data_IF_614332215678
#
_entry.id   IF_614332215678
#
_cell.length_a   1.000
_cell.length_b   1.000
_cell.length_c   1.000
_cell.angle_alpha   90.00
_cell.angle_beta   90.00
_cell.angle_gamma   90.00
#
_symmetry.space_group_name_H-M   'P 1'
#
loop_
_entity.id
_entity.type
_entity.pdbx_description
1 polymer ?
#
# COMPACT_ATOMS: atom_id res chain seq x y z
N UNK A 1 -11.61 10.89 31.68
CA UNK A 1 -12.30 10.29 30.14
C UNK A 1 -10.95 10.32 29.13
N UNK A 2 -11.37 8.79 28.82
CA UNK A 2 -10.49 7.82 27.94
C UNK A 2 -10.56 8.64 26.66
N UNK A 3 -9.38 9.24 26.34
CA UNK A 3 -9.67 9.65 24.59
C UNK A 3 -9.57 8.65 23.63
N UNK A 4 -10.70 9.01 23.45
CA UNK A 4 -11.28 8.25 22.44
C UNK A 4 -10.37 8.60 21.17
N UNK A 5 -9.45 7.37 21.05
CA UNK A 5 -8.57 7.80 19.96
C UNK A 5 -9.34 7.30 18.14
N UNK A 6 -9.88 8.79 18.35
CA UNK A 6 -10.11 9.19 16.70
C UNK A 6 -8.52 9.37 15.77
N UNK A 7 -8.59 8.64 15.02
CA UNK A 7 -7.45 8.31 13.27
C UNK A 7 -8.66 9.63 12.45
N UNK A 8 -7.14 10.21 12.00
CA UNK A 8 -7.82 11.60 10.70
C UNK A 8 -6.91 11.07 9.39
N UNK A 9 -7.37 12.04 8.49
CA UNK A 9 -6.96 12.02 7.48
C UNK A 9 -5.19 12.65 7.76
N UNK A 10 -4.96 12.96 8.52
CA UNK A 10 -3.52 13.48 8.44
C UNK A 10 -2.99 11.95 9.12
N UNK A 11 -3.91 11.56 9.71
CA UNK A 11 -2.91 10.04 10.58
C UNK A 11 -2.44 9.15 9.74
N UNK A 12 -3.55 9.05 8.57
CA UNK A 12 -3.32 8.14 7.15
C UNK A 12 -2.18 8.90 6.39
N UNK A 13 -2.42 9.91 6.06
CA UNK A 13 -1.26 10.76 5.83
C UNK A 13 0.41 10.41 6.07
N UNK A 14 0.46 10.56 7.67
CA UNK A 14 1.46 10.13 8.37
C UNK A 14 1.97 8.42 7.83
N UNK A 15 0.96 7.43 8.20
CA UNK A 15 1.28 6.64 7.85
C UNK A 15 1.52 6.03 6.17
N UNK A 16 1.14 6.72 5.56
CA UNK A 16 1.64 6.56 4.17
C UNK A 16 3.37 7.23 3.85
N UNK A 17 3.70 8.21 4.44
CA UNK A 17 4.92 8.86 4.43
C UNK A 17 5.36 7.93 5.56
N UNK A 18 5.24 7.16 6.37
CA UNK A 18 6.23 6.08 6.78
C UNK A 18 6.22 4.85 6.13
N UNK A 19 5.75 4.19 5.29
CA UNK A 19 5.45 3.23 4.11
C UNK A 19 6.84 4.08 2.95
N UNK A 20 6.90 5.23 2.28
CA UNK A 20 7.17 5.66 1.56
C UNK A 20 8.66 5.57 2.37
N UNK A 21 9.01 6.30 3.23
CA UNK A 21 10.10 6.47 3.87
C UNK A 21 11.00 4.74 3.98
N UNK A 22 10.11 3.86 4.30
CA UNK A 22 10.66 3.16 4.98
C UNK A 22 11.12 1.84 3.73
N UNK A 23 9.83 1.86 2.35
CA UNK A 23 10.41 0.93 1.51
C UNK A 23 11.75 1.23 0.58
N UNK A 24 11.56 3.41 0.66
CA UNK A 24 12.45 3.82 -0.36
C UNK A 24 14.23 3.37 -0.11
N UNK A 25 14.32 3.93 1.82
CA UNK A 25 14.73 3.56 2.29
C UNK A 25 15.85 2.10 2.21
N UNK A 26 14.86 0.72 2.39
CA UNK A 26 15.37 -0.38 2.25
C UNK A 26 15.71 -0.67 0.82
N UNK A 27 15.14 -0.24 -0.15
CA UNK A 27 15.34 -0.29 -1.06
C UNK A 27 16.78 0.08 -2.20
N UNK A 28 17.02 1.20 -1.67
CA UNK A 28 17.96 1.72 -1.77
C UNK A 28 19.26 1.62 -1.14
N UNK A 29 18.90 1.41 0.12
CA UNK A 29 20.48 1.71 1.11
C UNK A 29 20.67 2.94 1.38
N UNK A 30 19.85 3.82 1.17
CA UNK A 30 20.38 5.40 1.21
C UNK A 30 19.04 6.30 2.37
N UNK A 31 19.11 7.22 3.09
CA UNK A 31 18.48 7.58 3.78
C UNK A 31 17.67 8.73 3.05
N UNK A 32 15.93 8.33 3.30
CA UNK A 32 14.84 8.96 2.76
C UNK A 32 14.35 9.86 4.28
N UNK A 33 14.29 11.30 4.11
CA UNK A 33 13.02 12.40 4.76
C UNK A 33 12.25 12.60 4.40
N UNK A 34 11.65 13.02 5.22
CA UNK A 34 10.03 13.74 4.32
C UNK A 34 9.91 15.05 5.37
N UNK A 35 9.24 16.35 4.75
CA UNK A 35 9.27 17.44 5.60
C UNK A 35 7.61 17.18 6.63
N UNK A 36 7.92 17.47 7.95
CA UNK A 36 7.17 17.85 8.98
C UNK A 36 6.14 18.29 8.68
N UNK A 37 6.04 19.43 7.77
CA UNK A 37 5.27 20.43 7.35
C UNK A 37 4.23 19.72 6.01
N UNK A 38 2.95 19.70 6.01
CA UNK A 38 2.09 19.12 4.81
C UNK A 38 1.42 20.77 4.67
N UNK A 39 1.56 20.19 2.97
CA UNK A 39 0.37 21.69 2.27
C UNK A 39 -0.75 21.32 2.30
N UNK A 40 -1.59 22.16 2.27
CA UNK A 40 -2.96 21.57 1.81
C UNK A 40 -2.93 22.13 0.45
N UNK A 41 -3.97 21.07 -0.26
CA UNK A 41 -3.62 21.74 -2.25
C UNK A 41 -5.48 21.60 -1.83
N UNK A 42 -5.38 22.10 -3.35
CA UNK A 42 -6.79 21.81 -3.54
C UNK A 42 -7.58 21.13 -5.11
N UNK A 43 -6.02 20.57 -5.51
CA UNK A 43 -6.12 19.38 -6.88
C UNK A 43 -4.85 18.99 -6.85
N UNK A 44 -4.85 17.53 -6.85
CA UNK A 44 -3.83 16.63 -7.13
C UNK A 44 -3.57 16.63 -8.71
N UNK A 45 -2.20 16.58 -8.64
CA UNK A 45 -1.51 17.26 -10.10
C UNK A 45 -0.71 16.11 -10.57
N UNK A 46 -0.62 15.27 -11.59
CA UNK A 46 0.99 14.57 -12.11
C UNK A 46 1.76 16.07 -12.92
N UNK A 47 3.09 15.93 -12.41
CA UNK A 47 3.80 16.76 -12.57
C UNK A 47 4.60 16.19 -13.98
N UNK A 48 5.44 17.73 -14.59
CA UNK A 48 6.49 16.68 -15.74
C UNK A 48 7.83 16.10 -14.79
N UNK A 49 8.52 15.42 -16.03
CA UNK A 49 9.46 14.15 -15.60
C UNK A 49 8.49 12.67 -15.36
N UNK A 50 8.51 12.31 -13.99
CA UNK A 50 8.26 10.96 -13.94
C UNK A 50 6.89 11.48 -12.57
N UNK A 51 5.86 10.36 -13.13
CA UNK A 51 4.51 10.53 -12.17
C UNK A 51 4.19 9.50 -11.88
N UNK A 52 3.70 8.90 -10.76
CA UNK A 52 3.12 7.67 -10.52
C UNK A 52 1.52 8.11 -9.81
N UNK A 53 0.63 7.16 -10.22
CA UNK A 53 -0.71 7.68 -9.78
C UNK A 53 -1.02 6.26 -9.11
N UNK A 54 -1.51 5.89 -8.13
CA UNK A 54 -2.16 4.76 -7.81
C UNK A 54 -3.89 5.05 -6.97
N UNK A 55 -4.62 4.25 -7.42
CA UNK A 55 -5.72 4.03 -6.82
C UNK A 55 -5.97 3.25 -5.62
N UNK A 56 -6.22 3.01 -4.60
CA UNK A 56 -6.88 2.19 -3.29
C UNK A 56 -8.49 2.51 -3.37
N UNK A 57 -9.21 1.42 -2.74
CA UNK A 57 -10.51 1.56 -2.33
C UNK A 57 -10.88 0.71 -1.69
N UNK A 58 -11.93 0.72 -0.99
CA UNK A 58 -12.38 -0.42 0.07
C UNK A 58 -13.76 0.76 1.13
N UNK A 59 -13.71 0.22 2.79
CA UNK A 59 -13.90 1.58 3.28
C UNK A 59 -13.79 2.76 3.58
N UNK A 60 -12.85 3.06 2.34
CA UNK A 60 -12.05 4.37 2.30
C UNK A 60 -11.63 4.36 0.88
N UNK A 61 -11.72 5.74 0.03
CA UNK A 61 -10.97 5.10 -0.97
C UNK A 61 -10.13 6.85 -1.53
N UNK A 62 -9.12 6.24 -2.21
CA UNK A 62 -8.28 7.90 -2.35
C UNK A 62 -6.77 7.81 -3.45
N UNK A 63 -6.85 8.60 -3.92
CA UNK A 63 -5.63 8.94 -4.84
C UNK A 63 -3.97 8.76 -4.10
N UNK A 64 -2.84 8.46 -4.49
CA UNK A 64 -1.79 8.37 -4.26
C UNK A 64 -0.99 8.68 -5.58
N UNK A 65 -0.35 10.35 -5.51
CA UNK A 65 0.39 10.33 -6.80
C UNK A 65 1.52 10.86 -5.97
N UNK A 66 2.49 10.21 -6.78
CA UNK A 66 4.22 10.91 -6.16
C UNK A 66 4.74 11.37 -8.12
N UNK A 67 5.49 12.24 -7.83
CA UNK A 67 6.22 13.36 -8.62
C UNK A 67 7.43 13.12 -8.49
N UNK A 68 8.29 12.50 -8.80
CA UNK A 68 9.58 12.64 -9.45
C UNK A 68 10.22 13.45 -10.35
N UNK A 69 10.96 14.86 -9.70
CA UNK A 69 12.18 15.08 -10.96
C UNK A 69 12.92 14.40 -11.28
N UNK A 70 13.28 14.44 -12.52
CA UNK A 70 14.38 13.47 -13.24
C UNK A 70 15.48 13.31 -12.52
N UNK A 71 15.96 14.20 -11.72
CA UNK A 71 17.05 14.41 -10.82
C UNK A 71 16.92 13.27 -9.79
N UNK A 72 15.72 13.26 -8.88
CA UNK A 72 15.30 12.40 -7.95
C UNK A 72 15.17 11.38 -8.34
N UNK A 73 14.28 10.82 -9.47
CA UNK A 73 14.09 9.25 -10.22
C UNK A 73 15.74 8.67 -10.79
N UNK A 74 16.30 9.13 -11.10
CA UNK A 74 17.66 8.61 -11.60
C UNK A 74 18.20 8.29 -10.12
N UNK A 75 18.48 9.08 -9.15
CA UNK A 75 19.05 9.13 -7.92
C UNK A 75 18.99 7.65 -7.37
N UNK A 76 16.85 7.84 -7.23
CA UNK A 76 16.72 6.43 -6.47
C UNK A 76 16.47 5.11 -7.08
N UNK A 77 16.85 4.98 -8.97
CA UNK A 77 17.25 4.28 -9.82
C UNK A 77 18.73 3.48 -9.53
N UNK A 78 19.45 4.64 -9.26
CA UNK A 78 20.73 4.31 -9.43
C UNK A 78 21.36 3.56 -8.35
N UNK A 79 20.32 4.18 -6.69
CA UNK A 79 21.03 3.93 -5.45
C UNK A 79 20.63 1.66 -5.35
N UNK A 80 19.07 2.08 -5.94
CA UNK A 80 18.45 0.68 -5.41
C UNK A 80 19.39 -0.09 -6.97
N UNK A 81 19.65 -0.30 -8.13
CA UNK A 81 20.92 -1.07 -8.75
C UNK A 81 22.03 -1.11 -8.37
N UNK A 82 22.50 -0.12 -7.75
CA UNK A 82 23.85 -0.39 -6.86
C UNK A 82 23.48 -1.51 -5.55
N UNK A 83 22.23 -1.47 -5.24
CA UNK A 83 22.32 -2.03 -4.37
C UNK A 83 22.09 -3.68 -4.23
N UNK A 84 21.36 -3.47 -5.44
CA UNK A 84 21.51 -5.25 -6.22
C UNK A 84 22.52 -5.71 -6.83
N UNK A 85 24.05 -5.11 -7.05
CA UNK A 85 25.39 -5.06 -6.88
C UNK A 85 25.47 -4.94 -8.60
N UNK A 86 24.56 -4.14 -8.92
CA UNK A 86 24.65 -3.94 -10.59
C UNK A 86 26.09 -2.52 -10.61
N UNK A 87 27.04 -2.40 -11.78
CA UNK A 87 27.86 -1.79 -11.97
C UNK A 87 27.52 -0.74 -12.22
N UNK A 88 27.97 0.64 -12.34
CA UNK A 88 26.99 1.66 -12.97
C UNK A 88 27.31 2.13 -14.27
N UNK A 89 28.35 1.69 -14.76
CA UNK A 89 28.47 1.41 -16.40
C UNK A 89 27.30 0.81 -16.85
N UNK A 90 26.55 -0.15 -16.38
CA UNK A 90 25.23 -0.82 -16.87
C UNK A 90 23.89 -0.13 -16.65
N UNK A 91 24.04 0.94 -16.10
CA UNK A 91 22.55 1.96 -15.57
C UNK A 91 22.32 2.62 -16.53
N UNK A 92 20.84 2.75 -17.21
CA UNK A 92 20.21 3.76 -18.03
C UNK A 92 20.56 5.13 -17.55
N UNK A 93 20.84 5.42 -18.28
CA UNK A 93 21.70 7.24 -18.42
C UNK A 93 20.29 8.50 -18.64
N UNK A 94 19.37 8.06 -19.23
CA UNK A 94 18.37 8.92 -18.88
C UNK A 94 17.37 8.61 -18.56
N UNK A 95 16.43 9.40 -17.59
CA UNK A 95 15.60 9.26 -16.62
C UNK A 95 14.06 8.94 -17.74
N UNK A 96 13.64 8.89 -18.78
CA UNK A 96 12.82 8.36 -19.25
C UNK A 96 12.63 7.18 -19.78
N UNK A 97 13.97 6.28 -19.64
CA UNK A 97 14.13 4.68 -20.10
C UNK A 97 12.95 3.94 -19.36
N UNK A 98 12.63 3.19 -19.94
CA UNK A 98 11.17 2.09 -19.21
C UNK A 98 11.88 0.97 -18.03
N UNK A 99 13.12 1.15 -18.08
CA UNK A 99 13.61 0.66 -16.88
C UNK A 99 13.67 1.57 -15.59
N UNK A 100 13.82 2.63 -15.32
CA UNK A 100 13.58 3.28 -13.90
C UNK A 100 12.00 3.86 -14.24
N UNK A 101 11.21 4.14 -15.01
CA UNK A 101 9.99 3.97 -14.87
C UNK A 101 9.14 2.75 -14.50
N UNK A 102 9.85 0.92 -14.74
CA UNK A 102 9.61 -0.05 -14.22
C UNK A 102 9.61 -0.22 -12.44
N UNK A 103 10.94 0.23 -12.52
CA UNK A 103 11.83 0.24 -10.97
C UNK A 103 11.23 1.27 -10.10
N UNK A 104 10.37 2.46 -10.15
CA UNK A 104 9.77 3.55 -9.93
C UNK A 104 8.45 2.93 -9.57
N UNK A 105 7.92 1.85 -10.51
CA UNK A 105 6.02 1.39 -10.34
C UNK A 105 6.43 0.09 -9.42
N UNK A 106 7.63 -0.50 -9.51
CA UNK A 106 7.64 -1.36 -8.55
C UNK A 106 7.73 -1.68 -6.93
N UNK A 107 8.54 0.05 -7.06
CA UNK A 107 8.78 0.70 -5.43
C UNK A 107 7.44 1.30 -5.18
N UNK A 108 6.92 1.54 -6.23
CA UNK A 108 5.87 1.86 -5.86
C UNK A 108 4.36 1.40 -5.58
N UNK A 109 4.51 -0.18 -5.55
CA UNK A 109 3.50 -1.12 -6.12
C UNK A 109 3.89 -1.65 -4.52
N UNK A 110 4.98 -1.78 -4.06
CA UNK A 110 5.24 -1.70 -2.65
C UNK A 110 5.29 -0.75 -1.24
N UNK A 111 5.17 0.49 -1.77
CA UNK A 111 4.87 1.34 -0.60
C UNK A 111 3.18 1.50 -0.67
N UNK A 112 2.58 1.30 -1.62
CA UNK A 112 1.11 1.24 -1.61
C UNK A 112 0.33 -0.33 -0.68
N UNK A 113 1.31 -1.40 -0.68
CA UNK A 113 1.54 -2.32 -0.24
C UNK A 113 1.32 -2.36 1.02
N UNK A 114 2.47 -1.81 1.63
CA UNK A 114 2.58 -2.00 2.94
C UNK A 114 1.57 -1.13 3.73
N UNK A 115 1.67 0.38 2.93
CA UNK A 115 0.56 1.42 3.31
C UNK A 115 -0.81 0.69 3.75
N UNK A 116 -1.25 0.13 2.81
CA UNK A 116 -2.46 -0.76 2.67
C UNK A 116 -2.76 -1.66 3.72
N UNK A 117 -1.72 -2.52 3.90
CA UNK A 117 -1.53 -3.42 4.72
C UNK A 117 -1.40 -3.00 6.05
N UNK A 118 -0.88 -1.88 6.26
CA UNK A 118 -0.50 -1.05 7.60
C UNK A 118 -1.92 -0.73 8.02
N UNK A 119 -2.59 -0.03 7.46
CA UNK A 119 -3.94 1.04 7.57
C UNK A 119 -5.03 0.18 7.70
N UNK A 120 -4.97 -1.32 6.71
CA UNK A 120 -5.88 -2.31 6.80
C UNK A 120 -5.71 -3.08 7.89
N UNK A 121 -4.41 -3.10 8.55
CA UNK A 121 -4.83 -3.74 9.77
C UNK A 121 -4.59 -3.04 11.01
N UNK A 122 -4.52 -1.90 11.00
CA UNK A 122 -4.78 -0.89 12.35
C UNK A 122 -6.07 -0.43 12.32
N UNK A 123 -6.73 -0.49 11.26
CA UNK A 123 -8.54 -0.06 11.02
C UNK A 123 -9.43 -1.47 10.99
N UNK A 124 -8.73 -2.42 11.29
CA UNK A 124 -9.25 -3.70 11.15
C UNK A 124 -10.42 -3.58 9.69
N UNK A 125 -10.28 -3.07 8.73
CA UNK A 125 -11.12 -3.08 6.83
C UNK A 125 -9.95 -3.53 6.10
N UNK A 126 -11.20 -4.36 5.01
CA UNK A 126 -10.47 -4.56 3.91
C UNK A 126 -10.25 -3.56 2.88
N UNK A 127 -8.97 -3.25 2.30
CA UNK A 127 -8.55 -2.60 1.33
C UNK A 127 -7.71 -3.48 0.09
N UNK A 128 -8.77 -2.61 -1.39
CA UNK A 128 -8.46 -3.21 -2.22
C UNK A 128 -7.50 -2.14 -3.13
N UNK A 129 -6.53 -2.40 -3.87
CA UNK A 129 -5.68 -1.46 -4.29
C UNK A 129 -5.67 -1.89 -6.05
N UNK A 130 -5.92 -0.99 -6.75
CA UNK A 130 -5.41 -1.06 -8.43
C UNK A 130 -3.42 -1.14 -8.87
N UNK A 131 -3.30 -1.35 -9.63
CA UNK A 131 -1.96 -0.95 -9.88
C UNK A 131 -1.70 0.06 -10.00
N UNK A 132 -0.50 0.54 -9.60
CA UNK A 132 0.56 1.89 -10.01
C UNK A 132 0.35 1.95 -11.64
N UNK A 133 0.34 3.19 -12.19
CA UNK A 133 0.38 3.43 -13.39
C UNK A 133 1.44 4.81 -12.87
N UNK A 134 2.73 4.39 -14.41
CA UNK A 134 3.74 5.19 -14.24
C UNK A 134 3.67 5.79 -15.63
N UNK A 135 3.92 7.02 -15.62
CA UNK A 135 3.60 7.88 -16.68
C UNK A 135 5.08 8.94 -16.67
N UNK A 136 5.44 8.87 -17.97
CA UNK A 136 6.62 9.94 -18.58
C UNK A 136 5.97 11.15 -19.13
N UNK A 137 5.71 12.26 -18.08
CA UNK A 137 5.09 13.06 -18.96
C UNK A 137 5.74 14.99 -19.30
N UNK A 138 5.88 15.32 -20.18
CA UNK A 138 6.48 16.80 -20.72
C UNK A 138 5.21 17.56 -19.83
N UNK A 139 4.35 17.76 -19.55
CA UNK A 139 3.50 19.06 -19.51
C UNK A 139 2.91 18.01 -17.71
N UNK A 140 2.03 19.08 -17.15
CA UNK A 140 1.24 18.83 -16.07
C UNK A 140 -0.15 18.24 -16.60
N UNK A 141 -0.98 17.59 -15.75
CA UNK A 141 -1.74 16.60 -15.77
C UNK A 141 -2.54 16.76 -14.58
N UNK A 142 -3.91 17.63 -14.69
CA UNK A 142 -4.62 17.31 -13.40
C UNK A 142 -5.47 15.76 -13.19
N UNK A 143 -5.43 15.58 -12.45
CA UNK A 143 -5.84 13.83 -12.44
C UNK A 143 -7.22 14.70 -11.33
N UNK A 144 -8.22 14.00 -11.44
CA UNK A 144 -9.47 14.14 -10.74
C UNK A 144 -10.16 12.53 -10.41
N UNK A 145 -10.43 11.93 -9.48
CA UNK A 145 -10.92 10.92 -9.33
C UNK A 145 -12.43 11.55 -9.61
N UNK A 146 -13.36 10.53 -10.26
CA UNK A 146 -14.63 10.87 -10.16
C UNK A 146 -15.34 9.91 -9.18
N UNK A 147 -14.37 9.64 -7.89
CA UNK A 147 -15.84 8.86 -6.69
C UNK A 147 -15.82 10.23 -5.88
N UNK A 148 -17.41 8.99 -5.88
CA UNK A 148 -18.35 10.26 -4.92
C UNK A 148 -17.77 10.79 -3.64
N UNK A 149 -16.53 11.32 -3.68
CA UNK A 149 -15.95 12.15 -2.54
C UNK A 149 -16.70 13.35 -2.44
N UNK A 150 -17.65 13.16 -1.19
CA UNK A 150 -18.17 14.29 -1.07
C UNK A 150 -17.06 15.34 -0.32
N UNK A 151 -16.30 15.09 0.50
CA UNK A 151 -15.59 16.00 1.02
C UNK A 151 -13.51 15.87 0.95
N UNK A 152 -13.20 15.48 -0.44
CA UNK A 152 -12.45 15.62 -0.78
C UNK A 152 -11.04 16.54 -0.13
N UNK A 153 -10.51 15.61 0.61
CA UNK A 153 -9.49 16.11 1.12
C UNK A 153 -8.02 16.37 0.71
N UNK A 154 -6.51 17.48 -0.36
CA UNK A 154 -5.90 16.91 -0.80
C UNK A 154 -4.39 17.53 0.17
N UNK A 155 -3.63 16.60 0.19
CA UNK A 155 -2.40 16.88 0.74
C UNK A 155 -1.12 16.74 0.45
N UNK A 156 0.01 17.76 0.50
CA UNK A 156 1.07 17.48 -0.50
C UNK A 156 2.22 17.60 0.65
N UNK A 157 3.25 16.49 -0.08
CA UNK A 157 4.11 15.84 1.48
C UNK A 157 5.63 16.10 0.43
N UNK A 158 6.55 16.84 0.38
CA UNK A 158 7.88 17.00 0.22
C UNK A 158 8.74 16.02 0.80
N UNK A 159 9.64 15.15 -0.09
CA UNK A 159 10.56 14.30 0.43
C UNK A 159 12.02 14.61 -0.26
N UNK A 160 12.87 14.25 0.29
CA UNK A 160 13.85 14.70 -0.03
C UNK A 160 15.48 13.74 0.05
N UNK A 161 15.92 13.30 -0.79
CA UNK A 161 17.08 12.10 -1.09
C UNK A 161 18.30 12.49 -0.28
N UNK A 162 19.37 11.56 -0.14
CA UNK A 162 20.28 11.48 0.48
C UNK A 162 21.15 13.07 -0.30
N UNK A 163 20.99 12.99 -1.54
CA UNK A 163 21.41 13.90 -2.72
C UNK A 163 21.07 15.27 -2.87
N UNK A 164 19.93 15.52 -2.11
CA UNK A 164 18.70 16.81 -1.49
C UNK A 164 18.45 16.83 -2.66
N UNK A 165 17.77 15.67 -3.79
CA UNK A 165 16.87 15.83 -4.80
C UNK A 165 15.53 15.94 -4.09
N UNK A 166 14.41 16.45 -4.47
CA UNK A 166 13.05 16.26 -3.89
C UNK A 166 12.47 16.09 -5.04
N UNK A 167 11.57 15.62 -3.93
CA UNK A 167 10.22 14.82 -4.98
C UNK A 167 9.04 14.50 -4.07
N UNK A 168 8.19 14.76 -4.40
CA UNK A 168 6.60 15.16 -4.10
C UNK A 168 5.80 13.94 -4.08
N UNK A 169 4.71 13.97 -2.72
CA UNK A 169 3.65 13.24 -2.74
C UNK A 169 2.85 13.68 -2.19
N UNK A 170 1.29 13.64 -3.06
CA UNK A 170 0.03 13.97 -3.12
C UNK A 170 -0.72 12.53 -2.25
N UNK A 171 -1.59 13.14 -1.38
CA UNK A 171 -2.80 12.08 -0.46
C UNK A 171 -4.21 12.79 -0.87
N UNK A 172 -4.85 12.27 -2.04
CA UNK A 172 -6.29 12.72 -2.45
C UNK A 172 -7.19 12.05 -1.92
N UNK A 173 -8.11 11.76 -0.61
CA UNK A 173 -9.18 11.04 0.01
C UNK A 173 -10.32 12.18 0.84
N UNK A 174 -11.65 11.17 0.77
CA UNK A 174 -12.36 11.90 1.71
C UNK A 174 -12.13 12.15 3.39
N UNK A 175 -12.71 13.10 3.67
CA UNK A 175 -12.30 13.52 4.49
C UNK A 175 -13.41 12.80 5.88
N UNK A 176 -12.80 11.95 6.31
CA UNK A 176 -13.12 10.59 7.36
C UNK A 176 -12.42 10.87 8.95
N UNK A 177 -13.15 10.51 9.66
CA UNK A 177 -12.56 10.17 11.22
C UNK A 177 -12.98 9.20 11.61
N UNK A 178 -12.20 8.68 11.93
CA UNK A 178 -12.50 6.86 12.11
C UNK A 178 -12.14 7.23 14.17
N UNK A 179 -13.39 6.16 13.79
CA UNK A 179 -13.85 6.84 15.37
C UNK A 179 -13.92 5.13 16.56
N UNK A 180 -12.35 5.06 17.01
CA UNK A 180 -12.30 4.15 17.91
C UNK A 180 -13.88 4.05 18.52
N UNK A 181 -14.43 2.88 18.24
CA UNK A 181 -15.77 2.42 18.96
C UNK A 181 -15.31 1.80 20.20
N UNK A 182 -14.42 0.75 20.33
CA UNK A 182 -14.00 -0.60 21.46
C UNK A 182 -12.49 -0.72 20.95
N UNK A 183 -12.17 -1.12 22.07
CA UNK A 183 -10.84 -1.93 22.39
C UNK A 183 -10.64 -2.99 21.84
N UNK A 184 -10.66 -3.00 20.72
CA UNK A 184 -10.17 -4.50 19.72
C UNK A 184 -9.13 -4.88 20.88
N UNK A 185 -8.96 -6.23 21.43
CA UNK A 185 -8.21 -7.38 21.62
C UNK A 185 -7.44 -7.61 19.99
N UNK A 186 -6.59 -7.13 20.46
CA UNK A 186 -5.25 -7.79 19.28
C UNK A 186 -5.09 -9.26 19.23
N UNK A 187 -5.70 -10.12 18.68
CA UNK A 187 -5.79 -11.17 17.86
C UNK A 187 -3.93 -11.20 17.32
N UNK A 188 -3.35 -11.08 18.37
CA UNK A 188 -1.78 -11.75 17.37
C UNK A 188 -2.21 -12.99 17.68
N UNK A 189 -2.43 -13.55 15.98
CA UNK A 189 -2.22 -14.86 15.85
C UNK A 189 -0.74 -15.33 16.38
N UNK A 190 -1.11 -16.11 17.68
CA UNK A 190 0.15 -16.38 18.31
C UNK A 190 0.50 -17.59 17.64
N UNK A 191 1.61 -17.31 16.60
CA UNK A 191 1.76 -18.53 15.87
C UNK A 191 2.88 -19.89 16.16
N UNK A 192 2.40 -20.16 17.44
CA UNK A 192 2.32 -21.53 18.77
C UNK A 192 0.88 -22.05 18.67
N UNK A 193 0.34 -20.65 18.61
CA UNK A 193 -1.52 -21.02 18.40
C UNK A 193 -1.96 -22.11 17.19
N UNK A 194 -1.73 -21.31 16.14
CA UNK A 194 -1.70 -22.29 15.03
C UNK A 194 -1.24 -23.43 14.85
N UNK A 195 0.19 -23.51 15.37
CA UNK A 195 0.64 -24.34 15.36
C UNK A 195 0.24 -26.12 16.40
N UNK A 196 -0.57 -25.42 17.60
CA UNK A 196 -1.12 -26.41 18.26
C UNK A 196 -2.61 -26.35 18.02
N UNK A 197 -2.93 -25.67 16.71
CA UNK A 197 -4.44 -26.30 16.30
C UNK A 197 -3.83 -27.55 15.28
N UNK A 198 -2.68 -27.47 14.87
CA UNK A 198 -1.94 -28.42 13.92
C UNK A 198 -1.63 -29.25 14.59
N UNK A 199 -1.37 -29.48 15.68
CA UNK A 199 -0.52 -30.07 16.07
C UNK A 199 -1.34 -31.29 17.37
N UNK A 200 -2.56 -30.74 17.45
CA UNK A 200 -3.45 -31.36 18.03
C UNK A 200 -3.62 -32.41 17.26
N UNK A 201 -4.10 -33.75 17.09
CA UNK A 201 -4.05 -34.39 16.26
C UNK A 201 -5.66 -34.54 16.18
N UNK A 202 -6.03 -34.51 14.90
CA UNK A 202 -7.62 -33.96 14.81
C UNK A 202 -7.99 -36.13 14.82
N UNK A 203 -8.49 -36.07 16.00
CA UNK A 203 -9.05 -37.52 16.55
C UNK A 203 -9.97 -37.29 15.11
N UNK A 204 -9.19 -38.60 14.58
CA UNK A 204 -10.81 -38.78 13.40
C UNK A 204 -11.87 -38.73 14.10
N UNK A 205 -13.00 -38.20 13.30
CA UNK A 205 -14.12 -37.61 13.61
C UNK A 205 -15.26 -39.51 13.33
N UNK A 206 -14.78 -40.18 14.19
CA UNK A 206 -15.59 -41.76 13.81
C UNK A 206 -16.86 -41.74 13.64
N UNK A 207 -17.55 -40.70 13.82
CA UNK A 207 -18.89 -40.54 13.51
C UNK A 207 -19.28 -40.11 12.08
N UNK A 208 -18.76 -39.13 11.90
CA UNK A 208 -18.95 -38.69 10.34
C UNK A 208 -18.82 -39.83 9.49
N UNK A 209 -18.24 -40.82 8.90
CA UNK A 209 -18.14 -41.35 7.95
C UNK A 209 -18.77 -43.03 8.59
N UNK A 210 -20.10 -43.23 9.50
CA UNK A 210 -20.67 -43.92 9.74
C UNK A 210 -22.26 -43.36 9.41
N UNK A 211 -22.39 -41.55 9.35
CA UNK A 211 -23.88 -41.28 8.59
C UNK A 211 -23.38 -41.00 7.07
N UNK A 212 -22.33 -40.71 6.51
CA UNK A 212 -22.05 -40.54 5.13
C UNK A 212 -22.29 -42.03 4.75
N UNK A 213 -21.42 -43.28 5.34
CA UNK A 213 -21.68 -44.57 4.29
C UNK A 213 -23.23 -44.62 4.42
N UNK A 214 -24.06 -44.71 5.12
CA UNK A 214 -25.73 -44.82 5.58
C UNK A 214 -26.51 -44.38 5.09
N UNK A 215 -26.09 -42.64 4.75
CA UNK A 215 -26.61 -42.21 3.58
C UNK A 215 -26.78 -42.61 2.12
N UNK A 216 -25.18 -42.42 1.74
CA UNK A 216 -25.04 -43.64 0.58
C UNK A 216 -25.79 -44.76 -0.11
N UNK A 217 -25.92 -45.60 1.31
CA UNK A 217 -26.62 -47.15 1.06
C UNK A 217 -28.38 -46.85 0.97
N UNK A 218 -28.88 -45.83 2.04
CA UNK A 218 -30.41 -45.22 1.59
C UNK A 218 -30.47 -45.00 0.35
N UNK A 219 -29.57 -44.72 -0.46
CA UNK A 219 -29.75 -43.87 -1.62
C UNK A 219 -30.00 -44.81 -2.89
N UNK A 220 -28.82 -46.13 -2.46
CA UNK A 220 -28.39 -46.33 -3.53
C UNK A 220 -29.61 -47.76 -3.29
N UNK A 221 -30.47 -48.30 -2.27
CA UNK A 221 -31.67 -48.97 -2.13
C UNK A 221 -32.45 -47.78 -2.71
N UNK A 222 -33.32 -46.90 -2.84
CA UNK A 222 -34.60 -45.83 -3.60
C UNK A 222 -34.19 -46.57 -4.93
N UNK A 223 -32.99 -46.11 -5.47
CA UNK A 223 -32.87 -46.45 -7.09
C UNK A 223 -33.06 -47.84 -7.25
N UNK A 224 -33.00 -48.64 -6.32
CA UNK A 224 -33.34 -50.22 -6.66
C UNK A 224 -31.83 -50.79 -7.85
N UNK A 225 -30.53 -50.40 -6.96
CA UNK A 225 -29.49 -51.34 -7.68
C UNK A 225 -28.97 -51.66 -6.71
#
# INVERSE_FOLDING_TARGET
MAKTNTLSTDDVLLMLCGSVKKVLTTATGTEIVYSPMVQRITRTCLRPDIGCFVLFDGSFSGLVIMNFSSQSAMELYRAYMMNMGMPESELATLHTSDEVGNMLGELMNQIVGDFTGNVGHQLRVSINQNQPKMLTINKEVMVSIDTNLDRAQARRVAFTTERRNVFYMELAMDKTDFIKLHDFESMESDPDRIMEEQRTPRQPAADSAKAQAQVDQDLLDELGL
#
